data_IF_998532453414
#
_entry.id   IF_998532453414
#
_cell.length_a   1.000
_cell.length_b   1.000
_cell.length_c   1.000
_cell.angle_alpha   90.00
_cell.angle_beta   90.00
_cell.angle_gamma   90.00
#
_symmetry.space_group_name_H-M   'P 1'
#
loop_
_entity.id
_entity.type
_entity.pdbx_description
1 polymer ?
#
# COMPACT_ATOMS: atom_id res chain seq x y z
N UNK A 1 -16.92 -35.61 55.25
CA UNK A 1 -17.06 -37.47 55.03
C UNK A 1 -16.40 -37.41 53.35
N UNK A 2 -16.68 -38.89 52.89
CA UNK A 2 -15.61 -39.04 51.66
C UNK A 2 -16.19 -39.52 50.48
N UNK A 3 -15.69 -39.91 49.53
CA UNK A 3 -16.16 -40.35 48.11
C UNK A 3 -17.13 -39.32 47.17
N UNK A 4 -16.40 -38.91 45.50
CA UNK A 4 -15.87 -39.83 44.62
C UNK A 4 -17.07 -40.13 44.11
N UNK A 5 -16.83 -40.45 42.17
CA UNK A 5 -15.63 -40.69 41.86
C UNK A 5 -15.71 -40.63 40.53
N UNK A 6 -15.25 -41.06 39.24
CA UNK A 6 -14.64 -41.56 37.98
C UNK A 6 -14.99 -40.72 36.93
N UNK A 7 -14.70 -40.79 35.26
CA UNK A 7 -14.06 -41.31 34.70
C UNK A 7 -14.31 -41.17 33.68
N UNK A 8 -12.76 -40.79 32.74
CA UNK A 8 -11.56 -41.72 32.50
C UNK A 8 -10.93 -42.18 31.12
N UNK A 9 -10.52 -41.84 29.95
CA UNK A 9 -10.18 -42.25 28.81
C UNK A 9 -9.28 -41.17 28.03
N UNK A 10 -7.70 -40.57 28.41
CA UNK A 10 -7.29 -41.71 27.30
C UNK A 10 -6.64 -40.96 26.66
N UNK A 11 -4.93 -40.56 25.59
CA UNK A 11 -4.68 -40.38 24.54
C UNK A 11 -3.65 -41.22 24.29
N UNK A 12 -2.82 -42.21 24.10
CA UNK A 12 -1.38 -42.67 23.61
C UNK A 12 -1.35 -42.34 22.60
N UNK A 13 0.11 -41.31 22.33
CA UNK A 13 0.94 -41.42 21.45
C UNK A 13 2.03 -42.07 21.71
N UNK A 14 2.63 -43.24 20.14
CA UNK A 14 3.27 -44.13 20.43
C UNK A 14 4.93 -43.59 19.83
N UNK A 15 5.65 -44.18 20.78
CA UNK A 15 7.31 -43.72 20.45
C UNK A 15 7.58 -44.64 18.77
N UNK A 16 8.24 -43.92 17.82
CA UNK A 16 8.67 -44.47 16.95
C UNK A 16 10.11 -43.73 16.76
N UNK A 17 11.39 -44.24 16.56
CA UNK A 17 13.00 -43.38 16.87
C UNK A 17 13.76 -44.47 15.41
N UNK A 18 14.21 -43.74 14.98
CA UNK A 18 15.18 -44.42 14.40
C UNK A 18 16.42 -42.99 13.45
N UNK A 19 17.52 -43.13 14.16
CA UNK A 19 18.68 -43.47 13.95
C UNK A 19 18.94 -43.57 12.13
N UNK A 20 19.93 -42.38 12.01
CA UNK A 20 21.16 -41.98 12.04
C UNK A 20 22.51 -42.89 11.69
N UNK A 21 22.89 -41.63 10.64
CA UNK A 21 24.01 -42.16 9.87
C UNK A 21 24.78 -41.20 9.55
N UNK A 22 26.34 -41.31 9.67
CA UNK A 22 27.61 -40.39 9.27
C UNK A 22 27.81 -39.99 8.27
N UNK A 23 28.38 -38.74 8.15
CA UNK A 23 29.52 -38.33 7.63
C UNK A 23 29.57 -38.13 5.73
N UNK A 24 29.87 -37.12 5.36
CA UNK A 24 31.44 -36.90 4.64
C UNK A 24 31.23 -35.39 3.84
N UNK A 25 32.53 -34.58 4.24
CA UNK A 25 32.68 -33.72 3.55
C UNK A 25 32.92 -33.87 1.80
N UNK A 26 33.71 -32.77 0.78
CA UNK A 26 33.61 -32.51 -0.15
C UNK A 26 32.72 -32.21 -0.99
N UNK A 27 32.61 -31.16 -2.26
CA UNK A 27 33.74 -30.52 -2.65
C UNK A 27 33.30 -29.20 -3.56
N UNK A 28 33.96 -28.38 -3.22
CA UNK A 28 33.39 -27.37 -4.25
C UNK A 28 33.45 -27.63 -5.73
N UNK A 29 32.23 -27.89 -6.78
CA UNK A 29 32.20 -28.02 -8.33
C UNK A 29 31.27 -26.59 -8.96
N UNK A 30 32.62 -26.13 -9.86
CA UNK A 30 32.19 -24.93 -10.62
C UNK A 30 31.36 -25.29 -11.93
N UNK A 31 29.82 -25.36 -11.75
CA UNK A 31 29.05 -25.78 -13.05
C UNK A 31 29.26 -24.52 -14.27
N UNK A 32 29.96 -24.57 -14.99
CA UNK A 32 29.35 -23.37 -15.53
C UNK A 32 28.26 -23.83 -16.97
N UNK A 33 27.03 -23.06 -16.40
CA UNK A 33 25.94 -23.21 -16.92
C UNK A 33 26.57 -22.45 -18.21
N UNK A 34 25.68 -23.21 -19.77
CA UNK A 34 25.88 -22.08 -20.90
C UNK A 34 24.48 -21.81 -20.98
N UNK A 35 24.43 -20.20 -21.39
CA UNK A 35 23.60 -19.53 -21.61
C UNK A 35 22.64 -19.87 -22.68
N UNK A 36 21.27 -20.01 -22.06
CA UNK A 36 20.00 -20.14 -23.46
C UNK A 36 19.33 -19.31 -23.14
N UNK A 37 18.31 -18.47 -23.94
CA UNK A 37 17.77 -17.19 -24.01
C UNK A 37 16.62 -17.68 -23.59
N UNK A 38 16.01 -17.80 -22.21
CA UNK A 38 14.75 -17.81 -21.81
C UNK A 38 14.31 -16.72 -22.17
N UNK A 39 13.10 -16.45 -22.95
CA UNK A 39 12.36 -15.52 -23.50
C UNK A 39 11.81 -14.04 -22.49
N UNK A 40 12.54 -13.12 -21.68
CA UNK A 40 12.12 -12.53 -21.21
C UNK A 40 10.98 -11.84 -22.00
N UNK A 41 9.57 -11.83 -21.67
CA UNK A 41 8.27 -10.64 -21.89
C UNK A 41 8.79 -9.04 -21.62
N UNK A 42 10.10 -8.35 -21.60
CA UNK A 42 10.02 -7.43 -21.01
C UNK A 42 9.10 -6.29 -21.15
N UNK A 43 8.94 -5.57 -20.37
CA UNK A 43 7.78 -4.72 -20.29
C UNK A 43 9.16 -3.14 -20.45
N UNK A 44 9.00 -3.08 -22.21
CA UNK A 44 9.73 -1.79 -22.46
C UNK A 44 9.02 -0.65 -22.82
N UNK A 45 9.36 0.11 -21.67
CA UNK A 45 8.79 1.45 -21.59
C UNK A 45 8.52 1.98 -19.78
N UNK A 46 9.49 1.58 -19.13
CA UNK A 46 9.59 2.51 -18.30
C UNK A 46 10.99 2.84 -17.86
N UNK A 47 12.06 2.03 -17.62
CA UNK A 47 13.49 1.94 -17.39
C UNK A 47 14.25 2.59 -18.63
N UNK A 48 14.71 3.77 -18.47
CA UNK A 48 15.85 4.19 -19.02
C UNK A 48 15.29 5.68 -19.95
N UNK A 49 15.76 7.20 -18.82
CA UNK A 49 15.96 8.13 -19.48
C UNK A 49 16.82 9.19 -18.38
N UNK A 50 18.04 9.59 -18.39
CA UNK A 50 18.47 10.67 -17.71
C UNK A 50 17.63 11.82 -18.10
N UNK A 51 16.88 12.16 -17.08
CA UNK A 51 15.78 13.26 -17.89
C UNK A 51 14.58 12.74 -17.50
N UNK A 52 14.29 11.72 -16.83
CA UNK A 52 12.97 10.92 -16.63
C UNK A 52 11.23 11.64 -16.16
N UNK A 53 10.65 11.74 -16.94
CA UNK A 53 9.21 12.00 -16.71
C UNK A 53 8.58 11.11 -15.24
N UNK A 54 7.72 11.98 -14.46
CA UNK A 54 7.32 11.89 -12.92
C UNK A 54 6.20 11.06 -13.61
N UNK A 55 5.48 10.55 -12.34
CA UNK A 55 4.45 9.97 -12.98
C UNK A 55 3.42 9.28 -11.35
N UNK A 56 2.29 9.32 -11.39
CA UNK A 56 2.02 9.17 -10.13
C UNK A 56 0.56 8.26 -10.29
N UNK A 57 0.22 7.35 -9.15
CA UNK A 57 -0.90 6.78 -9.02
C UNK A 57 -1.57 6.57 -7.74
N UNK A 58 -3.11 5.95 -7.87
CA UNK A 58 -3.86 6.29 -6.98
C UNK A 58 -4.45 4.72 -7.11
N UNK A 59 -4.00 4.47 -5.68
CA UNK A 59 -4.18 2.60 -5.42
C UNK A 59 -5.84 2.98 -4.52
N UNK A 60 -6.53 1.48 -5.23
CA UNK A 60 -7.96 1.75 -4.76
C UNK A 60 -8.60 0.39 -4.20
N UNK A 61 -9.35 0.28 -3.25
CA UNK A 61 -9.39 -0.70 -2.14
C UNK A 61 -11.15 -0.12 -2.31
N UNK A 62 -12.10 -1.07 -3.33
CA UNK A 62 -12.97 -0.64 -3.67
C UNK A 62 -14.33 -0.78 -2.44
N UNK A 63 -13.81 -1.61 -1.63
CA UNK A 63 -14.54 -2.23 -0.65
C UNK A 63 -14.33 -1.97 0.71
N UNK A 64 -13.46 -0.79 0.92
CA UNK A 64 -12.74 -0.38 1.92
C UNK A 64 -13.96 0.85 2.54
N UNK A 65 -13.89 1.43 3.90
CA UNK A 65 -14.46 2.03 4.46
C UNK A 65 -16.05 1.94 4.08
N UNK A 66 -16.76 0.62 4.35
CA UNK A 66 -17.88 0.51 4.60
C UNK A 66 -18.49 0.30 3.23
N UNK A 67 -17.68 0.14 2.12
CA UNK A 67 -18.00 0.13 0.59
C UNK A 67 -18.06 1.33 0.40
N UNK A 68 -17.60 3.04 0.84
CA UNK A 68 -17.70 3.94 0.41
C UNK A 68 -16.22 3.87 -0.43
N UNK A 69 -15.11 3.34 -0.59
CA UNK A 69 -14.39 3.21 -0.85
C UNK A 69 -12.83 3.51 -0.24
N UNK A 70 -11.89 3.12 -0.75
CA UNK A 70 -10.49 3.23 0.17
C UNK A 70 -9.31 3.82 -0.56
N UNK A 71 -8.41 5.27 -1.12
CA UNK A 71 -7.25 5.18 -0.64
C UNK A 71 -6.26 5.40 -0.85
N UNK A 72 -5.10 5.08 -1.43
CA UNK A 72 -3.60 5.61 -1.31
C UNK A 72 -3.00 6.16 -2.80
N UNK A 73 -2.05 6.53 -2.17
CA UNK A 73 -0.73 7.57 -3.33
C UNK A 73 -0.02 6.72 -3.66
N UNK A 74 0.67 7.02 -5.01
CA UNK A 74 2.39 6.80 -5.16
C UNK A 74 2.75 8.01 -6.33
N UNK A 75 3.86 8.49 -5.80
CA UNK A 75 4.58 9.02 -7.00
C UNK A 75 6.05 8.54 -7.39
N UNK A 76 6.34 8.69 -8.80
CA UNK A 76 8.09 8.39 -8.57
C UNK A 76 8.40 9.61 -9.09
N UNK A 77 9.70 9.38 -7.97
CA UNK A 77 11.15 9.69 -7.91
C UNK A 77 11.81 9.95 -9.61
N UNK A 78 11.84 11.12 -10.40
CA UNK A 78 12.91 11.59 -11.59
C UNK A 78 13.84 10.87 -11.94
N UNK A 79 14.41 9.77 -12.68
CA UNK A 79 15.78 9.83 -13.31
C UNK A 79 16.00 8.28 -12.25
N UNK A 80 15.18 8.73 -10.95
CA UNK A 80 15.76 7.35 -10.14
C UNK A 80 15.17 5.69 -10.61
N UNK A 81 14.32 5.73 -10.70
CA UNK A 81 13.27 4.69 -10.62
C UNK A 81 12.46 3.63 -9.72
N UNK A 82 13.02 5.00 -8.67
CA UNK A 82 12.28 4.88 -7.33
C UNK A 82 10.83 5.37 -7.20
N UNK A 83 10.02 4.74 -6.07
CA UNK A 83 8.46 5.28 -5.88
C UNK A 83 8.78 5.51 -4.26
N UNK A 84 8.01 7.12 -3.97
CA UNK A 84 7.35 6.84 -2.77
C UNK A 84 5.88 7.16 -2.49
N UNK A 85 4.82 5.96 -1.78
CA UNK A 85 3.94 5.79 -1.95
C UNK A 85 3.40 5.36 -0.81
N UNK A 86 2.09 5.34 -0.08
CA UNK A 86 1.64 5.16 1.06
C UNK A 86 -0.02 6.02 1.08
N UNK A 87 -0.60 5.72 2.37
CA UNK A 87 -2.23 5.75 2.62
C UNK A 87 -2.18 5.87 4.37
N UNK A 88 -3.59 6.27 4.45
CA UNK A 88 -3.92 7.00 5.79
C UNK A 88 -5.08 5.56 5.73
N UNK A 89 -4.89 4.96 6.73
CA UNK A 89 -5.66 3.82 7.19
C UNK A 89 -6.61 3.71 8.08
N UNK A 90 -7.03 4.79 9.00
CA UNK A 90 -7.51 5.33 10.00
C UNK A 90 -7.77 3.74 11.03
N UNK A 91 -7.16 2.77 11.20
CA UNK A 91 -7.58 1.71 12.23
C UNK A 91 -7.81 1.44 13.59
N UNK A 92 -8.56 3.10 14.31
CA UNK A 92 -9.75 3.14 14.81
C UNK A 92 -10.86 3.24 14.20
N UNK A 93 -11.03 3.27 13.04
CA UNK A 93 -12.66 3.64 12.70
C UNK A 93 -13.34 4.71 13.32
N UNK A 94 -12.74 5.36 13.63
CA UNK A 94 -13.16 7.06 14.32
C UNK A 94 -13.28 8.11 13.10
N UNK A 95 -14.39 8.69 13.08
CA UNK A 95 -14.54 9.67 12.39
C UNK A 95 -14.19 11.10 12.82
N UNK A 96 -13.00 11.13 13.68
CA UNK A 96 -11.92 11.79 14.24
C UNK A 96 -11.18 11.86 15.33
N UNK A 97 -9.53 11.48 14.90
CA UNK A 97 -8.52 11.74 15.33
C UNK A 97 -8.03 13.19 15.98
N UNK A 98 -7.58 13.74 16.55
CA UNK A 98 -7.08 15.11 16.85
C UNK A 98 -5.53 14.81 16.15
N UNK A 99 -4.91 15.85 16.01
CA UNK A 99 -3.34 15.81 15.40
C UNK A 99 -3.08 15.24 16.43
N UNK A 100 -1.82 14.40 15.68
CA UNK A 100 -0.70 13.60 16.64
C UNK A 100 -1.57 12.61 16.98
N UNK A 101 -2.45 11.88 16.82
CA UNK A 101 -3.07 10.96 17.07
C UNK A 101 -2.80 9.91 16.20
N UNK A 102 -3.08 8.88 16.47
CA UNK A 102 -2.73 7.60 15.69
C UNK A 102 -3.77 7.51 14.41
N UNK A 103 -3.74 7.83 13.40
CA UNK A 103 -4.53 8.20 11.61
C UNK A 103 -4.64 6.40 10.81
N UNK A 104 -3.08 5.58 11.39
CA UNK A 104 -2.91 4.83 9.91
C UNK A 104 -2.09 5.39 8.84
N UNK A 105 -1.42 6.68 9.46
CA UNK A 105 -0.71 7.16 7.93
C UNK A 105 0.73 6.49 7.67
N UNK A 106 0.78 6.20 6.74
CA UNK A 106 1.79 5.64 6.40
C UNK A 106 2.70 5.98 5.60
N UNK A 107 4.01 5.61 4.86
CA UNK A 107 4.67 5.36 3.65
C UNK A 107 6.02 5.37 3.75
N UNK A 108 6.31 4.71 2.35
CA UNK A 108 7.73 3.87 2.30
C UNK A 108 8.00 4.37 0.86
N UNK A 109 9.58 3.97 0.26
CA UNK A 109 10.48 4.12 -0.83
C UNK A 109 11.07 3.01 -1.69
N UNK A 110 10.17 2.38 -2.68
CA UNK A 110 10.88 1.07 -3.42
C UNK A 110 10.95 1.64 -4.77
N UNK A 111 11.02 -0.17 -5.36
CA UNK A 111 11.07 0.16 -6.66
C UNK A 111 9.06 0.17 -7.17
N UNK A 112 8.77 0.10 -8.38
CA UNK A 112 7.85 0.38 -8.79
C UNK A 112 7.04 -1.27 -8.92
N UNK A 113 7.73 -2.53 -9.06
CA UNK A 113 7.44 -4.07 -8.34
C UNK A 113 7.63 -4.00 -6.73
N UNK A 114 8.19 -3.44 -6.04
CA UNK A 114 7.76 -3.49 -4.34
C UNK A 114 6.43 -2.86 -3.92
N UNK A 115 6.43 -1.48 -4.95
CA UNK A 115 5.42 -0.62 -4.50
C UNK A 115 4.24 -1.53 -4.70
N UNK A 116 3.95 -2.20 -6.24
CA UNK A 116 2.64 -2.54 -6.06
C UNK A 116 2.14 -3.74 -5.14
N UNK A 117 3.78 -4.51 -5.35
CA UNK A 117 3.62 -5.95 -3.85
C UNK A 117 2.81 -5.61 -2.48
N UNK A 118 3.28 -4.14 -2.29
CA UNK A 118 3.03 -3.86 -0.70
C UNK A 118 1.74 -3.34 -0.66
N UNK A 119 2.00 -2.71 -1.56
CA UNK A 119 -0.08 -2.09 -1.62
C UNK A 119 -1.09 -3.49 -2.29
N UNK A 120 -0.52 -4.44 -3.02
CA UNK A 120 -1.73 -5.62 -2.93
C UNK A 120 -1.31 -6.29 -2.07
N UNK A 121 -0.97 -6.39 -0.89
CA UNK A 121 -0.68 -7.51 -0.36
C UNK A 121 -1.34 -6.43 1.28
N UNK A 122 -1.50 -4.96 1.16
CA UNK A 122 -2.07 -4.41 2.26
C UNK A 122 -0.83 -4.94 3.43
N UNK A 123 0.74 -4.53 3.05
CA UNK A 123 1.56 -5.06 3.83
C UNK A 123 2.06 -4.02 5.52
N UNK A 124 1.42 -3.08 5.41
CA UNK A 124 1.48 -2.15 6.56
C UNK A 124 0.30 -2.28 7.23
N UNK A 125 -0.96 -2.88 6.85
CA UNK A 125 -2.36 -2.92 7.87
C UNK A 125 -2.43 -4.38 7.48
N UNK A 126 -1.67 -5.44 7.46
CA UNK A 126 -1.87 -6.90 7.14
C UNK A 126 -3.39 -7.94 7.83
N UNK A 127 -4.60 -8.09 7.49
CA UNK A 127 -5.45 -8.89 7.87
C UNK A 127 -6.29 -8.31 8.84
N UNK A 128 -6.34 -6.46 8.84
CA UNK A 128 -7.26 -6.02 9.62
C UNK A 128 -8.53 -5.19 7.84
N UNK A 129 -7.88 -5.45 6.70
CA UNK A 129 -8.87 -5.65 5.50
C UNK A 129 -9.14 -6.65 4.93
N UNK A 130 -10.66 -7.03 4.99
CA UNK A 130 -11.15 -8.31 4.04
C UNK A 130 -10.88 -7.77 2.79
N UNK A 131 -10.43 -6.97 2.51
CA UNK A 131 -10.22 -6.72 0.91
C UNK A 131 -8.74 -5.44 0.61
N UNK A 132 -7.59 -6.19 0.47
CA UNK A 132 -6.58 -5.40 -0.10
C UNK A 132 -7.05 -4.37 -1.26
N UNK A 133 -5.75 -3.42 -1.26
CA UNK A 133 -5.72 -2.86 -2.78
C UNK A 133 -5.81 -3.66 -4.20
N UNK A 134 -7.39 -3.57 -4.90
CA UNK A 134 -7.60 -4.97 -5.98
C UNK A 134 -7.26 -3.73 -7.14
N UNK A 135 -7.18 -2.75 -7.47
CA UNK A 135 -6.83 -1.71 -8.36
C UNK A 135 -5.73 -0.63 -7.63
N UNK A 136 -5.37 0.15 -9.50
CA UNK A 136 -4.66 1.10 -9.52
C UNK A 136 -4.92 1.78 -10.73
N UNK A 137 -4.93 3.07 -10.87
CA UNK A 137 -4.78 4.48 -11.68
C UNK A 137 -3.74 5.14 -11.87
N UNK A 138 -2.64 5.07 -12.79
CA UNK A 138 -1.81 5.61 -13.09
C UNK A 138 -1.93 6.88 -13.96
N UNK A 139 -0.49 8.19 -13.98
CA UNK A 139 -0.41 9.02 -15.11
C UNK A 139 0.87 9.41 -15.08
N UNK A 140 1.38 10.03 -16.27
CA UNK A 140 2.52 10.56 -16.37
C UNK A 140 2.39 11.79 -16.22
N UNK A 141 3.35 12.65 -15.55
CA UNK A 141 3.49 14.01 -15.28
C UNK A 141 4.96 14.49 -15.28
N UNK A 142 4.61 15.84 -15.52
CA UNK A 142 5.91 16.60 -16.27
C UNK A 142 6.10 17.90 -15.52
N UNK A 143 5.30 17.87 -14.82
CA UNK A 143 5.45 19.13 -13.48
C UNK A 143 5.56 18.80 -12.12
N UNK A 144 6.08 17.68 -11.99
CA UNK A 144 6.38 17.42 -10.83
C UNK A 144 6.78 18.29 -9.79
N UNK A 145 6.52 17.79 -8.19
CA UNK A 145 7.04 18.40 -7.36
C UNK A 145 7.57 17.39 -6.34
N UNK A 146 9.05 16.89 -6.12
CA UNK A 146 9.42 15.69 -5.22
C UNK A 146 9.53 16.72 -3.38
N UNK A 147 9.97 17.37 -3.47
CA UNK A 147 10.15 18.40 -2.15
C UNK A 147 8.53 18.50 -1.62
N UNK A 148 7.62 19.19 -2.39
CA UNK A 148 6.26 19.63 -2.02
C UNK A 148 5.49 18.00 -1.31
N UNK A 149 5.82 17.55 -2.34
CA UNK A 149 4.96 15.96 -2.34
C UNK A 149 5.45 15.80 -0.61
N UNK A 150 6.71 15.53 -0.23
CA UNK A 150 7.11 14.77 0.91
C UNK A 150 7.20 15.74 2.00
N UNK A 151 7.20 17.18 1.74
CA UNK A 151 6.70 18.03 2.96
C UNK A 151 5.01 17.98 3.02
N UNK A 152 4.19 17.48 2.24
CA UNK A 152 2.72 17.25 2.45
C UNK A 152 2.78 15.91 2.94
N UNK A 153 3.80 14.58 2.55
CA UNK A 153 3.19 13.48 3.94
C UNK A 153 3.65 13.84 4.97
N UNK A 154 4.93 14.49 5.09
CA UNK A 154 4.63 14.58 6.72
C UNK A 154 3.64 15.46 7.43
N UNK A 155 3.24 16.61 6.63
CA UNK A 155 1.69 17.09 7.36
C UNK A 155 0.42 16.56 7.42
N UNK A 156 0.16 15.28 6.16
CA UNK A 156 -0.56 14.44 6.11
C UNK A 156 -0.97 13.28 7.75
N UNK A 157 0.53 13.26 7.65
CA UNK A 157 0.82 11.90 9.04
C UNK A 157 0.36 12.94 10.31
N UNK A 158 0.97 14.11 10.85
CA UNK A 158 0.73 14.73 11.59
C UNK A 158 -0.92 15.61 11.78
N UNK A 159 -1.67 15.93 10.90
CA UNK A 159 -3.01 16.91 11.36
C UNK A 159 -4.18 16.00 11.45
N UNK A 160 -4.01 14.42 11.76
CA UNK A 160 -5.20 14.00 12.44
C UNK A 160 -6.31 13.95 11.51
N UNK A 161 -7.36 12.68 11.81
CA UNK A 161 -8.01 12.28 11.12
C UNK A 161 -9.11 13.43 10.76
N UNK A 162 -10.06 13.39 10.30
CA UNK A 162 -11.81 13.87 10.41
C UNK A 162 -12.37 13.21 9.23
N UNK A 163 -13.61 13.37 9.56
CA UNK A 163 -14.86 13.39 8.67
C UNK A 163 -16.34 13.84 9.36
N UNK A 164 -16.27 14.87 8.80
CA UNK A 164 -17.70 15.99 9.82
C UNK A 164 -17.48 17.37 10.35
N UNK A 165 -17.62 17.87 11.71
CA UNK A 165 -17.94 19.09 11.82
C UNK A 165 -16.38 19.24 12.68
N UNK A 166 -15.10 20.20 11.54
CA UNK A 166 -14.24 20.54 12.54
C UNK A 166 -14.60 21.43 13.82
N UNK A 167 -13.92 20.89 15.25
CA UNK A 167 -13.75 21.28 16.31
C UNK A 167 -13.54 22.70 16.29
N UNK A 168 -12.05 23.38 15.53
CA UNK A 168 -11.56 24.58 15.62
C UNK A 168 -12.32 25.77 14.59
N UNK A 169 -12.60 25.05 14.07
CA UNK A 169 -13.63 26.24 12.46
C UNK A 169 -15.25 26.08 12.42
N UNK A 170 -15.62 24.76 13.27
CA UNK A 170 -17.02 24.50 13.17
C UNK A 170 -18.15 24.15 11.94
N UNK A 171 -16.65 23.91 10.61
CA UNK A 171 -17.41 23.84 9.23
C UNK A 171 -17.33 22.02 9.48
N UNK A 172 -18.39 21.85 8.08
CA UNK A 172 -18.21 20.64 7.71
C UNK A 172 -16.78 20.24 6.97
N UNK A 173 -16.18 19.76 7.33
CA UNK A 173 -15.01 19.20 6.49
C UNK A 173 -14.54 17.52 6.35
N UNK A 174 -13.52 17.13 5.43
CA UNK A 174 -12.95 16.03 5.59
C UNK A 174 -11.05 16.26 5.73
N UNK A 175 -10.50 15.27 6.24
CA UNK A 175 -8.95 14.99 6.59
C UNK A 175 -8.76 13.49 6.55
N UNK A 176 -9.88 12.96 5.36
CA UNK A 176 -9.52 11.36 5.16
C UNK A 176 -8.31 10.78 4.13
N UNK A 177 -8.57 9.90 3.61
CA UNK A 177 -7.22 8.75 2.91
C UNK A 177 -7.46 9.85 1.31
N UNK A 178 -8.86 10.10 1.21
CA UNK A 178 -8.61 11.26 -0.12
C UNK A 178 -8.49 12.31 -0.08
N UNK A 179 -8.51 12.69 0.98
CA UNK A 179 -7.88 13.98 1.00
C UNK A 179 -6.21 13.86 1.22
N UNK A 180 -5.80 12.87 1.76
CA UNK A 180 -4.24 12.82 1.80
C UNK A 180 -3.69 12.50 0.50
N UNK A 181 -4.56 11.44 -0.04
CA UNK A 181 -3.99 11.32 -1.66
C UNK A 181 -4.28 11.82 -2.62
N UNK A 182 -5.45 13.00 -2.21
CA UNK A 182 -5.52 14.10 -3.05
C UNK A 182 -4.22 15.65 -3.03
N UNK A 183 -4.33 15.61 -1.76
CA UNK A 183 -3.24 16.77 -1.29
C UNK A 183 -1.71 15.94 -1.68
N UNK A 184 -1.35 15.27 -1.50
CA UNK A 184 0.27 14.52 -1.34
C UNK A 184 0.65 14.63 -3.37
N UNK A 185 -0.77 13.83 -4.21
CA UNK A 185 -0.72 14.39 -5.22
C UNK A 185 -0.84 15.53 -6.05
N UNK A 186 -1.58 17.01 -4.92
CA UNK A 186 -1.72 17.70 -5.64
C UNK A 186 -0.36 18.44 -5.45
N UNK A 187 0.23 18.19 -4.42
CA UNK A 187 1.37 18.84 -3.99
C UNK A 187 2.70 18.11 -4.73
N UNK A 188 2.73 16.97 -5.58
CA UNK A 188 3.84 16.69 -6.75
C UNK A 188 3.16 17.48 -7.41
N UNK A 189 2.31 18.23 -7.89
CA UNK A 189 1.53 18.68 -8.78
C UNK A 189 1.64 17.89 -10.65
N UNK A 190 0.71 16.57 -9.93
CA UNK A 190 0.32 16.02 -10.68
C UNK A 190 -0.56 16.29 -12.15
N UNK A 191 -0.11 16.06 -12.95
CA UNK A 191 -0.68 16.63 -14.50
C UNK A 191 -2.32 16.46 -14.75
N UNK A 192 -3.50 16.73 -14.73
CA UNK A 192 -4.40 16.48 -14.45
C UNK A 192 -5.23 15.55 -13.44
N UNK A 193 -5.01 15.91 -12.43
CA UNK A 193 -5.61 15.46 -11.35
C UNK A 193 -6.76 16.24 -10.82
N UNK A 194 -7.90 15.48 -11.12
CA UNK A 194 -9.32 16.43 -10.82
C UNK A 194 -9.51 16.74 -9.34
N UNK A 195 -10.03 17.59 -9.61
CA UNK A 195 -10.13 17.97 -7.70
C UNK A 195 -11.20 17.52 -7.18
N UNK A 196 -10.64 17.24 -6.03
CA UNK A 196 -11.14 16.11 -4.73
C UNK A 196 -12.29 17.55 -3.91
N UNK A 197 -13.34 17.50 -3.88
CA UNK A 197 -14.12 18.35 -2.94
C UNK A 197 -14.27 17.73 -1.79
N UNK A 198 -14.22 18.07 -0.76
CA UNK A 198 -13.75 17.95 0.90
C UNK A 198 -15.40 16.89 1.26
N UNK A 199 -15.16 15.64 2.31
CA UNK A 199 -16.16 14.83 1.89
C UNK A 199 -16.31 13.58 0.64
N UNK A 200 -15.52 13.96 -0.40
CA UNK A 200 -15.95 13.57 -1.75
C UNK A 200 -15.87 11.99 -0.82
N UNK A 201 -16.84 10.65 -1.93
CA UNK A 201 -16.76 9.17 -1.51
C UNK A 201 -15.31 8.69 -2.49
N UNK A 202 -14.73 7.90 -1.91
CA UNK A 202 -12.99 7.69 -2.80
C UNK A 202 -13.40 6.82 -3.57
N UNK A 203 -14.69 5.51 -4.09
CA UNK A 203 -15.10 5.21 -4.85
C UNK A 203 -15.62 6.37 -6.10
N UNK A 204 -15.77 7.13 -6.09
CA UNK A 204 -16.83 8.24 -6.90
C UNK A 204 -15.45 8.81 -7.16
N UNK A 205 -14.69 9.46 -6.77
CA UNK A 205 -14.35 10.63 -7.01
C UNK A 205 -12.58 9.43 -7.81
N UNK A 206 -12.48 8.21 -8.12
CA UNK A 206 -11.30 7.40 -8.74
C UNK A 206 -12.19 7.41 -10.07
N UNK A 207 -13.14 7.72 -9.83
CA UNK A 207 -14.26 7.24 -11.23
C UNK A 207 -13.73 8.41 -12.03
N UNK A 208 -13.26 9.47 -11.95
CA UNK A 208 -12.80 11.26 -12.54
C UNK A 208 -11.88 11.25 -12.96
N UNK A 209 -11.20 10.31 -12.87
CA UNK A 209 -9.57 9.76 -13.40
C UNK A 209 -9.72 9.47 -14.56
N UNK A 210 -10.20 10.70 -15.69
CA UNK A 210 -10.16 10.28 -16.97
C UNK A 210 -8.97 10.55 -17.43
N UNK A 211 -8.71 9.73 -18.66
CA UNK A 211 -7.22 9.72 -19.02
C UNK A 211 -6.10 9.18 -18.27
N UNK A 212 -6.16 8.61 -16.94
CA UNK A 212 -5.21 7.03 -16.50
C UNK A 212 -5.31 6.32 -16.67
N UNK A 213 -4.70 5.79 -17.05
CA UNK A 213 -3.92 3.88 -17.55
C UNK A 213 -4.92 3.05 -15.88
N UNK A 214 -5.95 2.54 -16.29
CA UNK A 214 -6.71 1.63 -15.18
C UNK A 214 -6.27 0.38 -15.21
N UNK A 215 -6.06 -0.32 -14.17
CA UNK A 215 -4.67 -1.78 -13.93
C UNK A 215 -5.63 -1.98 -12.60
N UNK A 216 -6.12 -3.45 -13.26
CA UNK A 216 -6.12 -4.53 -11.40
C UNK A 216 -5.00 -4.77 -10.94
N UNK A 217 -4.73 -4.39 -9.76
CA UNK A 217 -3.96 -5.12 -8.94
C UNK A 217 -4.06 -6.57 -7.97
N UNK A 218 -2.95 -6.97 -8.44
CA UNK A 218 -3.02 -8.57 -7.61
C UNK A 218 -1.71 -8.81 -6.83
N UNK A 219 -2.00 -9.52 -5.58
CA UNK A 219 -1.39 -10.06 -4.78
C UNK A 219 0.21 -10.86 -5.38
N UNK A 220 1.15 -10.26 -4.72
CA UNK A 220 2.41 -10.69 -5.33
C UNK A 220 3.39 -11.11 -4.53
#
# INVERSE_FOLDING_TARGET
MNIGGHRGLVVAAVIGALIGMTGCQQTATRATAHTAPSGTGTITGMAGAAGGSGAACVFVKPDGAEKFGHVGWGFRLPGTGRWVYGAVENPSGKLYTPPGGDIGAWHTEGSYDRMLSDMSTDAHYPGESEHPYSRYRCTKSRTYDVPAARAMITAVESRGFLVGVDPETGRLTSRDCLDATYDVLKSYRTRRLPYAPALSVPNVWVESLWGWSDKKLTPR
#
